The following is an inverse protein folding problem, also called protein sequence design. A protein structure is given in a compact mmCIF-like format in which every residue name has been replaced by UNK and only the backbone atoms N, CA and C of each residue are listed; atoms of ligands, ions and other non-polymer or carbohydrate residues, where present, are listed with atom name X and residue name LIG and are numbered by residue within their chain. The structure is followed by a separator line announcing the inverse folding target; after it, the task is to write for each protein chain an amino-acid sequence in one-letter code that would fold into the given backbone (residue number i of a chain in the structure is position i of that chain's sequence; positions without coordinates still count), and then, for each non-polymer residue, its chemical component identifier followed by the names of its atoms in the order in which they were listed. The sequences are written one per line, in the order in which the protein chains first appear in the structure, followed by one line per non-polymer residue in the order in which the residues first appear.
data_IF_034783124225
#
_entry.id   IF_034783124225
#
_cell.length_a   1.000
_cell.length_b   1.000
_cell.length_c   1.000
_cell.angle_alpha   90.00
_cell.angle_beta   90.00
_cell.angle_gamma   90.00
#
_symmetry.space_group_name_H-M   'P 1'
#
loop_
_entity.id
_entity.type
_entity.pdbx_description
1 polymer ?
#
# COMPACT_ATOMS: atom_id res chain seq x y z
N UNK A 1 -10.74 18.44 -12.20
CA UNK A 1 -10.15 20.09 -12.39
C UNK A 1 -9.98 20.54 -10.85
N UNK A 2 -8.72 21.65 -11.03
CA UNK A 2 -8.27 22.47 -9.87
C UNK A 2 -9.32 23.18 -9.25
N UNK A 3 -9.41 23.16 -8.18
CA UNK A 3 -10.28 24.26 -7.80
C UNK A 3 -9.39 25.61 -7.92
N UNK A 4 -9.91 27.14 -8.23
CA UNK A 4 -8.79 27.66 -7.51
C UNK A 4 -9.12 28.42 -6.50
N UNK A 5 -8.25 29.12 -6.12
CA UNK A 5 -7.95 29.31 -4.49
C UNK A 5 -8.57 30.87 -4.30
N UNK A 6 -9.16 30.77 -3.34
CA UNK A 6 -10.28 32.19 -2.96
C UNK A 6 -9.33 33.02 -2.45
N UNK A 7 -8.66 32.93 -1.36
CA UNK A 7 -7.50 33.83 -1.06
C UNK A 7 -6.20 33.87 -1.84
N UNK A 8 -5.50 35.10 -1.79
CA UNK A 8 -4.66 35.03 -3.04
C UNK A 8 -3.40 34.54 -2.35
N UNK A 9 -2.74 33.52 -2.91
CA UNK A 9 -1.66 32.80 -2.99
C UNK A 9 -0.58 32.38 -3.59
N UNK A 10 -0.75 33.37 -4.71
CA UNK A 10 0.28 33.36 -5.73
C UNK A 10 0.74 31.91 -6.11
N UNK A 11 -0.09 30.82 -6.56
CA UNK A 11 0.05 30.51 -7.34
C UNK A 11 0.59 28.85 -6.07
N UNK A 12 0.76 29.34 -4.96
CA UNK A 12 1.04 28.18 -3.85
C UNK A 12 0.17 27.39 -3.47
N UNK A 13 0.45 26.32 -3.66
CA UNK A 13 -0.28 24.81 -2.25
C UNK A 13 0.20 24.76 -1.69
N UNK A 14 -0.77 23.75 -0.81
CA UNK A 14 -0.63 23.06 0.37
C UNK A 14 -0.82 21.87 0.17
N UNK A 15 -0.24 20.85 0.48
CA UNK A 15 0.13 18.84 1.12
C UNK A 15 -0.01 18.87 2.35
N UNK A 16 -0.74 18.29 3.53
CA UNK A 16 -0.68 17.96 5.10
C UNK A 16 -1.62 16.63 5.19
N UNK A 17 -0.33 16.14 6.14
CA UNK A 17 -1.21 14.67 6.47
C UNK A 17 -1.23 14.77 8.13
N UNK A 18 -2.64 14.82 8.21
CA UNK A 18 -3.01 14.97 9.96
C UNK A 18 -2.41 13.53 10.55
N UNK A 19 -2.64 14.17 12.21
CA UNK A 19 -2.49 12.40 13.08
C UNK A 19 -3.14 10.86 12.68
N UNK A 20 -4.00 11.24 11.87
CA UNK A 20 -4.90 9.96 11.59
C UNK A 20 -4.70 9.10 10.12
N UNK A 21 -3.52 10.13 9.06
CA UNK A 21 -2.86 9.95 8.00
C UNK A 21 -4.19 10.16 6.87
N UNK A 22 -4.84 11.41 7.22
CA UNK A 22 -5.54 11.82 6.25
C UNK A 22 -5.06 13.10 5.90
N UNK A 23 -5.27 13.14 3.97
CA UNK A 23 -4.01 13.87 3.14
C UNK A 23 -5.07 15.02 3.10
N UNK A 24 -4.71 15.97 3.11
CA UNK A 24 -5.20 17.67 3.11
C UNK A 24 -4.23 18.19 2.18
N UNK A 25 -5.81 18.76 1.08
CA UNK A 25 -4.82 19.86 0.12
C UNK A 25 -5.31 21.09 -0.05
N UNK A 26 -4.71 22.28 -0.14
CA UNK A 26 -5.22 23.26 -0.10
C UNK A 26 -4.41 24.14 -0.60
N UNK A 27 -4.93 25.86 -0.63
CA UNK A 27 -4.17 27.00 -1.36
C UNK A 27 -3.25 27.67 0.32
N UNK A 28 -2.38 28.05 -0.24
CA UNK A 28 -1.34 28.54 0.74
C UNK A 28 -1.82 29.40 1.40
N UNK A 29 -2.85 30.16 0.76
CA UNK A 29 -2.95 31.30 1.09
C UNK A 29 -4.28 31.37 2.17
N UNK A 30 -4.64 30.14 2.69
CA UNK A 30 -5.75 29.33 3.31
C UNK A 30 -5.09 29.05 5.06
N UNK A 31 -3.50 28.76 5.19
CA UNK A 31 -2.79 28.32 5.85
C UNK A 31 -2.44 29.78 6.87
N UNK A 32 -2.68 29.79 8.31
CA UNK A 32 -2.06 30.92 9.21
C UNK A 32 -0.58 31.07 9.64
N UNK A 33 -0.32 32.19 9.89
CA UNK A 33 1.35 31.87 9.88
C UNK A 33 1.74 31.36 10.61
N UNK A 34 1.46 30.30 11.62
CA UNK A 34 1.83 29.56 12.44
C UNK A 34 1.75 28.41 11.82
N UNK A 35 0.49 28.05 10.79
CA UNK A 35 0.83 26.91 10.26
C UNK A 35 1.48 26.67 8.74
N UNK A 36 1.99 27.91 8.79
CA UNK A 36 2.78 28.14 7.46
C UNK A 36 4.46 27.46 8.03
N UNK A 37 4.57 28.34 9.21
CA UNK A 37 5.95 27.94 10.08
C UNK A 37 6.02 26.42 10.27
N UNK A 38 4.81 25.62 10.67
CA UNK A 38 4.91 24.08 11.02
C UNK A 38 4.58 23.23 10.03
N UNK A 39 4.87 23.78 8.60
CA UNK A 39 4.13 23.24 7.24
C UNK A 39 5.68 22.89 7.29
N UNK A 40 6.60 21.61 7.44
CA UNK A 40 7.57 21.24 6.66
C UNK A 40 7.84 19.80 7.19
N UNK A 41 8.66 18.97 6.51
CA UNK A 41 9.34 17.75 6.48
C UNK A 41 8.22 16.91 6.14
N UNK A 42 7.85 15.52 6.60
CA UNK A 42 7.01 14.29 5.81
C UNK A 42 5.58 14.62 5.66
N UNK A 43 4.98 15.09 6.62
CA UNK A 43 3.80 15.51 6.97
C UNK A 43 3.04 16.58 6.57
N UNK A 44 4.03 17.92 6.20
CA UNK A 44 3.60 18.96 5.75
C UNK A 44 4.65 19.50 4.09
N UNK A 45 3.73 19.88 3.23
CA UNK A 45 4.81 20.51 2.26
C UNK A 45 3.60 21.50 1.49
N UNK A 46 4.94 22.59 0.97
CA UNK A 46 4.36 23.71 0.08
C UNK A 46 4.62 23.48 -1.35
N UNK A 47 4.03 24.32 -2.26
CA UNK A 47 4.31 24.06 -3.74
C UNK A 47 4.24 25.01 -4.04
N UNK A 48 4.95 25.40 -5.21
CA UNK A 48 4.49 27.03 -6.44
C UNK A 48 4.42 26.23 -7.81
N UNK A 49 3.45 26.73 -8.46
CA UNK A 49 2.98 26.26 -9.51
C UNK A 49 0.89 26.00 -9.56
N UNK A 50 0.42 25.94 -10.86
CA UNK A 50 -0.57 25.85 -10.61
C UNK A 50 -1.49 24.25 -10.59
N UNK A 51 -2.08 23.72 -9.41
CA UNK A 51 -2.25 21.86 -8.94
C UNK A 51 -1.14 21.96 -8.82
N UNK A 52 0.06 22.11 -8.16
CA UNK A 52 1.30 21.72 -7.68
C UNK A 52 1.05 20.38 -6.83
N UNK A 53 0.51 20.68 -6.11
CA UNK A 53 0.00 19.81 -4.57
C UNK A 53 -1.05 18.60 -5.16
N UNK A 54 -1.22 18.24 -6.83
CA UNK A 54 -1.96 17.06 -6.92
C UNK A 54 -0.59 15.49 -7.05
N UNK A 55 0.37 16.25 -6.72
CA UNK A 55 1.63 14.99 -6.59
C UNK A 55 0.84 13.93 -5.49
N UNK A 56 1.34 13.27 -5.62
CA UNK A 56 1.30 12.28 -4.21
C UNK A 56 1.89 12.57 -3.45
N UNK A 57 1.39 12.45 -2.38
CA UNK A 57 1.58 13.02 -0.75
C UNK A 57 1.73 12.51 0.66
N UNK A 58 2.26 12.01 1.43
CA UNK A 58 3.42 12.02 1.49
C UNK A 58 4.10 11.20 0.32
N UNK A 59 5.84 11.14 -0.27
CA UNK A 59 6.24 10.69 -1.23
C UNK A 59 6.44 9.65 -1.16
N UNK A 60 6.29 8.65 0.27
CA UNK A 60 6.51 7.15 0.65
C UNK A 60 5.01 6.96 0.97
N UNK A 61 4.28 7.72 0.30
CA UNK A 61 2.56 7.07 0.71
C UNK A 61 2.49 5.37 -0.35
N UNK A 62 2.36 4.13 0.92
CA UNK A 62 2.45 2.85 0.13
C UNK A 62 1.38 2.69 -1.05
N UNK A 63 1.66 2.16 -1.65
CA UNK A 63 0.45 1.78 -2.68
C UNK A 63 0.23 -0.44 -2.34
N UNK A 64 -0.85 -0.50 -2.49
CA UNK A 64 -1.24 -1.95 -2.52
C UNK A 64 -2.43 -2.38 -3.30
N UNK A 65 -2.42 -3.69 -4.02
CA UNK A 65 -3.71 -3.89 -4.44
C UNK A 65 -4.58 -3.56 -3.21
N UNK A 66 -6.01 -3.54 -3.86
CA UNK A 66 -7.01 -2.94 -3.28
C UNK A 66 -8.16 -3.54 -4.11
N UNK A 67 -8.61 -4.22 -3.49
CA UNK A 67 -10.18 -5.09 -4.20
C UNK A 67 -10.74 -6.33 -3.14
N UNK A 68 -12.46 -6.80 -3.44
CA UNK A 68 -12.71 -7.18 -2.50
C UNK A 68 -13.38 -8.82 -3.72
N UNK A 69 -13.30 -10.15 -3.50
CA UNK A 69 -13.99 -11.10 -4.36
C UNK A 69 -16.05 -10.42 -3.76
N UNK A 70 -16.68 -10.41 -5.41
CA UNK A 70 -17.75 -10.55 -5.02
C UNK A 70 -18.65 -11.62 -5.97
N UNK A 71 -19.96 -11.43 -5.76
CA UNK A 71 -20.83 -12.49 -7.16
C UNK A 71 -20.28 -12.45 -8.42
N UNK A 72 -20.18 -11.09 -8.45
CA UNK A 72 -20.25 -10.37 -10.25
C UNK A 72 -18.41 -10.25 -10.35
N UNK A 73 -17.56 -10.27 -9.50
CA UNK A 73 -15.90 -10.36 -9.97
C UNK A 73 -15.18 -11.10 -9.14
N UNK A 74 -14.85 -12.21 -9.63
CA UNK A 74 -13.59 -13.13 -8.61
C UNK A 74 -12.05 -12.42 -9.37
N UNK A 75 -12.09 -11.87 -9.65
CA UNK A 75 -10.77 -11.55 -9.84
C UNK A 75 -9.61 -10.90 -9.28
N UNK A 76 -10.30 -10.71 -7.93
CA UNK A 76 -9.65 -10.24 -6.68
C UNK A 76 -8.29 -11.12 -6.24
N UNK A 77 -9.52 -12.64 -6.50
CA UNK A 77 -8.53 -13.98 -6.08
C UNK A 77 -7.46 -14.49 -7.07
N UNK A 78 -7.44 -13.96 -7.98
CA UNK A 78 -6.33 -14.17 -8.92
C UNK A 78 -5.02 -13.68 -8.37
N UNK A 79 -3.57 -14.20 -9.07
CA UNK A 79 -2.49 -13.54 -8.92
C UNK A 79 -2.44 -11.83 -9.72
N UNK A 80 -2.23 -10.88 -8.79
CA UNK A 80 -1.58 -9.99 -9.40
C UNK A 80 -0.94 -9.77 -10.02
N UNK A 81 -0.32 -8.23 -11.15
CA UNK A 81 0.74 -7.77 -11.69
C UNK A 81 0.52 -6.83 -12.01
N UNK A 82 1.28 -5.70 -12.28
CA UNK A 82 1.15 -4.45 -12.57
C UNK A 82 -0.24 -3.55 -12.28
N UNK A 83 -1.02 -2.48 -12.87
CA UNK A 83 -1.79 -1.35 -12.09
C UNK A 83 -2.79 -1.51 -12.19
N UNK A 84 -3.43 -2.74 -12.61
CA UNK A 84 -5.00 -2.88 -12.50
C UNK A 84 -4.91 -3.57 -10.76
N UNK A 85 -6.56 -2.83 -10.13
CA UNK A 85 -6.59 -2.93 -8.69
C UNK A 85 -5.32 -2.51 -7.73
N UNK A 86 -4.59 -1.67 -8.33
CA UNK A 86 -3.62 -1.07 -7.38
C UNK A 86 -3.82 0.27 -7.35
N UNK A 87 -3.49 0.64 -5.82
CA UNK A 87 -4.07 2.08 -5.49
C UNK A 87 -3.50 2.72 -4.42
N UNK A 88 -2.64 4.23 -3.90
CA UNK A 88 -2.19 4.47 -2.87
C UNK A 88 -3.55 4.36 -1.61
N UNK A 89 -2.42 4.03 -0.56
CA UNK A 89 -3.51 4.00 0.75
C UNK A 89 -4.01 5.16 1.06
N UNK A 90 -5.56 5.16 1.53
CA UNK A 90 -6.11 6.33 1.89
C UNK A 90 -5.38 6.78 2.95
N UNK A 91 -5.72 6.37 3.96
CA UNK A 91 -4.94 6.53 5.43
C UNK A 91 -2.77 6.97 4.50
N UNK A 92 -2.47 7.56 5.28
CA UNK A 92 -1.17 6.85 5.47
C UNK A 92 -0.32 7.05 6.30
N UNK A 93 0.29 6.16 6.73
CA UNK A 93 1.15 5.41 8.17
C UNK A 93 2.47 5.45 8.03
N UNK A 94 3.74 5.79 8.88
CA UNK A 94 4.84 5.29 8.47
C UNK A 94 5.19 3.90 8.71
N UNK A 95 5.89 3.40 8.01
CA UNK A 95 6.00 1.80 7.05
C UNK A 95 4.58 0.71 7.27
N UNK A 96 3.70 1.35 7.01
CA UNK A 96 2.42 0.73 6.47
C UNK A 96 2.80 -0.38 5.90
N UNK A 97 1.71 -1.55 6.30
CA UNK A 97 1.62 -2.88 5.59
C UNK A 97 0.69 -3.13 4.31
N UNK A 98 0.97 -3.87 3.66
CA UNK A 98 -0.36 -4.37 2.61
C UNK A 98 -1.00 -5.46 3.21
N UNK A 99 -2.26 -5.78 3.19
CA UNK A 99 -2.88 -6.82 3.32
C UNK A 99 -3.05 -7.81 2.10
N UNK A 100 -3.76 -9.32 2.38
CA UNK A 100 -4.64 -10.24 1.47
C UNK A 100 -4.72 -10.89 2.37
N UNK A 101 -6.47 -10.98 2.65
CA UNK A 101 -6.83 -11.95 4.09
C UNK A 101 -8.25 -12.79 2.84
N UNK A 102 -9.00 -13.76 3.86
CA UNK A 102 -10.23 -14.20 3.59
C UNK A 102 -10.91 -13.79 5.03
N UNK A 103 -11.86 -13.05 4.88
CA UNK A 103 -12.56 -12.76 5.93
C UNK A 103 -13.95 -12.70 5.25
N UNK A 104 -15.00 -13.34 5.80
CA UNK A 104 -16.93 -13.45 5.96
C UNK A 104 -16.72 -14.55 4.49
N UNK A 105 -15.78 -15.12 3.87
CA UNK A 105 -15.82 -16.18 2.97
C UNK A 105 -15.13 -15.48 1.54
N UNK A 106 -15.26 -13.95 1.70
CA UNK A 106 -14.69 -13.34 0.50
C UNK A 106 -13.15 -13.01 0.46
N UNK A 107 -12.23 -13.04 -0.05
CA UNK A 107 -11.33 -12.50 0.11
C UNK A 107 -10.79 -11.05 -0.73
N UNK A 108 -10.01 -10.68 0.13
CA UNK A 108 -10.01 -8.87 0.23
C UNK A 108 -8.26 -8.72 0.32
N UNK A 109 -7.88 -7.67 -0.65
CA UNK A 109 -6.62 -7.00 -0.20
C UNK A 109 -6.91 -5.05 -0.20
N UNK A 110 -5.81 -5.14 0.93
CA UNK A 110 -5.48 -3.89 1.17
C UNK A 110 -4.66 -3.00 1.42
N UNK A 111 -4.81 -1.84 2.66
CA UNK A 111 -3.76 -1.28 3.32
C UNK A 111 -4.30 -1.43 4.76
N UNK A 112 -3.02 -1.56 5.85
CA UNK A 112 -3.72 -2.09 7.37
C UNK A 112 -3.96 -0.58 7.64
N UNK A 113 -3.48 0.61 7.28
CA UNK A 113 -3.96 2.09 7.94
C UNK A 113 -5.23 1.55 7.84
N UNK A 114 -6.15 1.34 6.29
CA UNK A 114 -7.99 1.80 5.93
C UNK A 114 -8.08 1.18 6.87
N UNK A 115 -7.85 0.09 7.32
CA UNK A 115 -9.08 -0.71 8.36
C UNK A 115 -8.53 -0.01 10.13
N UNK A 116 -9.75 -0.29 11.16
CA UNK A 116 -9.60 0.53 12.72
C UNK A 116 -8.66 -1.03 12.92
N UNK A 117 -9.06 -2.34 12.80
CA UNK A 117 -8.31 -3.23 13.64
C UNK A 117 -7.09 -3.94 12.82
N UNK A 118 -6.58 -4.74 13.12
CA UNK A 118 -5.48 -5.60 12.97
C UNK A 118 -6.31 -6.52 11.88
N UNK A 119 -5.63 -6.32 9.97
CA UNK A 119 -6.11 -6.86 9.15
C UNK A 119 -6.49 -8.72 9.23
N UNK A 120 -5.58 -9.36 10.39
CA UNK A 120 -5.09 -10.41 10.41
C UNK A 120 -5.96 -11.12 12.31
N UNK A 121 -6.11 -9.66 12.50
CA UNK A 121 -6.98 -10.52 14.06
C UNK A 121 -7.60 -11.65 13.46
N UNK A 122 -7.83 -12.48 14.51
CA UNK A 122 -8.69 -13.40 14.61
C UNK A 122 -8.13 -14.72 13.29
N UNK A 123 -7.16 -14.16 12.25
CA UNK A 123 -7.17 -15.07 11.25
C UNK A 123 -5.57 -15.74 11.41
N UNK A 124 -6.00 -17.17 10.57
CA UNK A 124 -4.66 -17.95 10.34
C UNK A 124 -3.46 -17.39 9.58
N UNK A 125 -2.72 -17.98 9.79
CA UNK A 125 -1.64 -17.83 8.38
C UNK A 125 -2.20 -18.27 7.04
N UNK A 126 -2.81 -19.48 6.59
CA UNK A 126 -3.40 -19.54 5.71
C UNK A 126 -4.89 -18.84 5.43
N UNK A 127 -5.12 -17.85 6.42
CA UNK A 127 -6.44 -16.90 6.02
C UNK A 127 -6.31 -15.62 5.64
N UNK A 128 -4.69 -14.83 6.38
CA UNK A 128 -4.10 -13.70 6.36
C UNK A 128 -2.69 -13.50 5.85
N UNK A 129 -2.12 -12.61 5.33
CA UNK A 129 -1.13 -12.48 4.88
C UNK A 129 -0.77 -10.76 4.89
N UNK A 130 0.01 -10.20 5.90
CA UNK A 130 1.25 -8.97 5.60
C UNK A 130 2.27 -9.06 4.78
N UNK A 131 2.29 -7.72 4.40
CA UNK A 131 3.85 -7.65 3.72
C UNK A 131 4.45 -6.25 3.70
N UNK A 132 5.45 -5.88 3.58
CA UNK A 132 5.61 -4.62 3.39
C UNK A 132 6.55 -3.98 1.86
N UNK A 133 6.25 -2.70 1.53
CA UNK A 133 6.78 -2.66 -0.27
C UNK A 133 5.15 -2.54 -1.35
N UNK A 134 5.57 -1.57 -1.89
CA UNK A 134 4.70 -1.74 -2.79
C UNK A 134 4.11 -2.74 -3.37
N UNK A 135 2.58 -2.93 -3.59
CA UNK A 135 2.14 -3.84 -4.09
C UNK A 135 2.48 -5.51 -3.97
N UNK A 136 3.18 -5.50 -2.63
CA UNK A 136 3.56 -7.05 -2.30
C UNK A 136 2.51 -7.86 -2.02
N UNK A 137 1.58 -7.51 -1.89
CA UNK A 137 0.30 -8.51 -1.77
C UNK A 137 -0.51 -8.60 -2.89
N UNK A 138 0.27 -9.64 -4.19
CA UNK A 138 0.25 -9.57 -5.54
C UNK A 138 -0.55 -11.14 -5.35
N UNK A 139 -0.05 -12.14 -3.66
CA UNK A 139 -0.29 -13.90 -4.11
C UNK A 139 -1.77 -14.03 -4.40
N UNK A 140 -1.72 -14.95 -5.51
CA UNK A 140 -3.24 -15.91 -5.10
C UNK A 140 -3.83 -16.11 -4.05
N UNK A 141 -5.08 -16.22 -3.49
CA UNK A 141 -6.26 -16.88 -2.13
C UNK A 141 -5.83 -18.33 -2.43
N UNK A 142 -5.30 -19.06 -3.68
CA UNK A 142 -4.94 -20.52 -3.12
C UNK A 142 -3.68 -20.89 -2.83
N UNK A 143 -2.64 -19.42 -3.07
CA UNK A 143 -1.50 -19.36 -2.91
C UNK A 143 -1.23 -18.77 -1.29
N UNK A 144 -2.04 -18.12 -0.89
CA UNK A 144 -2.42 -17.76 0.85
C UNK A 144 -2.85 -19.11 1.48
N UNK A 145 -4.39 -19.77 0.82
CA UNK A 145 -4.69 -20.77 1.78
C UNK A 145 -3.40 -22.04 1.72
N UNK A 146 -2.76 -22.02 0.53
CA UNK A 146 -1.15 -23.05 0.82
C UNK A 146 0.26 -22.54 1.23
N UNK A 147 0.12 -21.22 1.79
CA UNK A 147 1.35 -20.34 2.40
C UNK A 147 1.60 -21.25 3.64
N UNK A 148 0.99 -21.63 4.20
CA UNK A 148 1.14 -22.58 5.36
C UNK A 148 1.87 -24.15 5.27
N UNK A 149 3.50 -23.32 4.83
CA UNK A 149 4.18 -24.59 4.34
C UNK A 149 5.16 -24.89 3.53
N UNK A 150 5.10 -23.39 2.91
CA UNK A 150 6.64 -23.08 2.44
C UNK A 150 7.60 -23.05 3.40
N UNK A 151 8.26 -24.48 4.01
CA UNK A 151 9.43 -24.57 4.11
C UNK A 151 10.16 -25.08 3.15
N UNK A 152 11.18 -23.99 3.00
CA UNK A 152 12.45 -23.98 1.64
C UNK A 152 12.74 -25.42 1.11
N UNK A 153 11.90 -25.67 -0.02
CA UNK A 153 12.65 -26.98 -0.84
C UNK A 153 14.44 -26.60 -0.39
N UNK A 154 14.85 -27.30 0.34
CA UNK A 154 15.90 -27.09 0.85
C UNK A 154 16.68 -28.20 -0.46
N UNK A 155 17.57 -27.59 -1.13
CA UNK A 155 18.47 -27.73 -2.61
C UNK A 155 19.41 -28.38 -2.15
N UNK A 156 18.64 -29.96 -2.37
CA UNK A 156 19.54 -31.23 -2.14
C UNK A 156 19.43 -31.76 -3.22
N UNK A 157 20.24 -30.84 -4.59
CA UNK A 157 20.55 -31.43 -5.75
C UNK A 157 21.39 -31.04 -6.11
N UNK A 158 22.46 -31.79 -5.34
CA UNK A 158 23.94 -31.47 -5.86
C UNK A 158 24.60 -32.92 -4.58
N UNK A 159 24.15 -33.50 -5.18
CA UNK A 159 24.86 -35.17 -4.13
C UNK A 159 25.13 -36.09 -5.56
N UNK A 160 24.53 -36.24 -6.86
CA UNK A 160 23.97 -37.42 -8.05
C UNK A 160 24.81 -37.05 -8.74
N UNK A 161 25.72 -36.10 -9.42
CA UNK A 161 26.66 -35.28 -10.26
C UNK A 161 28.10 -35.72 -9.87
N UNK A 162 28.69 -35.97 -8.34
CA UNK A 162 29.57 -36.03 -8.46
C UNK A 162 29.86 -37.88 -7.95
N UNK A 163 28.88 -38.77 -8.60
CA UNK A 163 29.51 -39.79 -8.29
C UNK A 163 29.96 -40.41 -9.58
N UNK A 164 29.40 -39.89 -10.99
CA UNK A 164 29.70 -40.54 -11.95
C UNK A 164 30.79 -39.65 -12.67
N UNK A 165 31.96 -38.50 -11.55
CA UNK A 165 33.16 -38.67 -12.49
C UNK A 165 34.05 -39.60 -11.78
N UNK A 166 34.23 -39.96 -10.64
CA UNK A 166 35.29 -40.50 -10.14
C UNK A 166 35.17 -42.39 -10.97
N UNK A 167 34.43 -42.71 -11.36
CA UNK A 167 34.64 -43.21 -12.01
C UNK A 167 33.81 -43.72 -14.10
N UNK A 168 35.41 -43.00 -14.34
CA UNK A 168 36.10 -43.16 -15.27
C UNK A 168 37.55 -42.81 -15.83
#
# INVERSE_FOLDING_TARGET
LSTPCVKVSGKKCYSRTNNDGVLTRGCYGDLTANEVTACTGKTCATCEAEGCNGKVFPTDRLRCYQCKTTEADKSCSNQLTGEPKSSYCVLYKDEDKCYSRISDGAFERGCQSNLKTAACEGLTAKECLLCSGENCNSISEERLKNSAGQKTVSAILLAVVAAFVVLK
#
